data_IF_368123691988
#
_entry.id   IF_368123691988
#
_cell.length_a   1.000
_cell.length_b   1.000
_cell.length_c   1.000
_cell.angle_alpha   90.00
_cell.angle_beta   90.00
_cell.angle_gamma   90.00
#
_symmetry.space_group_name_H-M   'P 1'
#
loop_
_entity.id
_entity.type
_entity.pdbx_description
1 polymer ?
#
# COMPACT_ATOMS: atom_id res chain seq x y z
N UNK A 1 24.67 -81.12 -6.20
CA UNK A 1 26.31 -81.16 -5.64
C UNK A 1 26.92 -79.72 -4.79
N UNK A 2 27.22 -79.65 -3.74
CA UNK A 2 28.27 -79.92 -3.12
C UNK A 2 29.16 -78.20 -3.00
N UNK A 3 29.76 -78.01 -2.15
CA UNK A 3 30.55 -78.07 -0.95
C UNK A 3 30.96 -76.70 -0.06
N UNK A 4 30.39 -76.26 0.92
CA UNK A 4 31.48 -76.56 1.98
C UNK A 4 32.84 -75.93 1.55
N UNK A 5 33.32 -74.98 3.26
CA UNK A 5 34.06 -74.76 4.26
C UNK A 5 35.02 -73.61 3.57
N UNK A 6 35.34 -72.72 4.53
CA UNK A 6 36.07 -72.77 5.77
C UNK A 6 36.03 -71.25 6.01
N UNK A 7 35.66 -71.00 7.44
CA UNK A 7 36.61 -70.69 8.51
C UNK A 7 38.13 -70.03 8.60
N UNK A 8 37.86 -68.43 9.27
CA UNK A 8 39.36 -68.19 9.58
C UNK A 8 39.58 -67.14 9.91
N UNK A 9 39.81 -66.02 10.30
CA UNK A 9 40.63 -65.35 10.72
C UNK A 9 40.46 -64.27 11.66
N UNK A 10 40.74 -64.02 12.87
CA UNK A 10 40.86 -62.88 13.48
C UNK A 10 41.94 -62.28 12.87
N UNK A 11 41.94 -60.81 13.02
CA UNK A 11 42.57 -59.93 13.56
C UNK A 11 41.97 -58.89 14.00
N UNK A 12 41.99 -58.62 15.50
CA UNK A 12 41.99 -57.42 16.13
C UNK A 12 43.21 -56.42 15.63
N UNK A 13 42.70 -55.06 15.34
CA UNK A 13 43.64 -53.98 14.73
C UNK A 13 43.34 -52.85 16.04
N UNK A 14 43.83 -52.48 16.58
CA UNK A 14 43.74 -51.53 17.65
C UNK A 14 43.48 -50.43 17.01
N UNK A 15 42.99 -48.93 17.37
CA UNK A 15 42.42 -48.08 17.94
C UNK A 15 43.25 -46.82 17.08
N UNK A 16 43.25 -46.45 16.36
CA UNK A 16 44.12 -44.96 15.86
C UNK A 16 43.40 -43.75 16.48
N UNK A 17 42.78 -43.50 17.12
CA UNK A 17 41.92 -41.97 17.43
C UNK A 17 42.50 -40.90 16.74
N UNK A 18 42.05 -40.86 15.38
CA UNK A 18 41.94 -39.51 14.59
C UNK A 18 41.49 -38.56 15.28
N UNK A 19 43.00 -37.70 16.10
CA UNK A 19 42.48 -36.19 17.00
C UNK A 19 41.86 -35.54 15.48
N UNK A 20 40.73 -34.92 16.01
CA UNK A 20 39.85 -33.76 15.77
C UNK A 20 40.89 -32.37 16.33
N UNK A 21 41.39 -31.95 15.46
CA UNK A 21 42.07 -31.07 15.37
C UNK A 21 40.81 -29.58 16.23
N UNK A 22 40.75 -29.12 16.63
CA UNK A 22 39.75 -27.93 17.23
C UNK A 22 39.98 -27.08 15.89
N UNK A 23 38.64 -27.17 15.07
CA UNK A 23 38.49 -25.65 13.85
C UNK A 23 38.39 -24.72 14.91
N UNK A 24 39.77 -23.69 14.47
CA UNK A 24 39.56 -22.33 15.00
C UNK A 24 38.56 -21.69 14.76
N UNK A 25 38.02 -20.82 15.20
CA UNK A 25 37.06 -19.80 14.33
C UNK A 25 37.81 -18.61 13.89
N UNK A 26 37.24 -18.78 12.31
CA UNK A 26 38.22 -17.84 11.50
C UNK A 26 37.45 -16.48 12.16
N UNK A 27 37.88 -15.88 12.80
CA UNK A 27 37.48 -14.34 13.29
C UNK A 27 38.70 -13.95 12.47
N UNK A 28 38.12 -12.98 11.48
CA UNK A 28 38.77 -12.08 10.42
C UNK A 28 37.88 -11.64 9.85
N UNK A 29 37.06 -12.24 8.99
CA UNK A 29 36.63 -11.48 8.23
C UNK A 29 35.32 -10.03 8.02
N UNK A 30 34.60 -10.12 9.29
CA UNK A 30 33.28 -9.27 9.47
C UNK A 30 33.87 -7.75 9.16
N UNK A 31 34.94 -7.17 9.23
CA UNK A 31 34.76 -5.51 9.52
C UNK A 31 35.20 -5.35 7.40
N UNK A 32 36.08 -6.21 6.72
CA UNK A 32 36.38 -5.86 5.47
C UNK A 32 34.77 -6.34 4.68
N UNK A 33 33.87 -7.43 4.96
CA UNK A 33 33.10 -7.27 4.29
C UNK A 33 31.61 -5.86 4.39
N UNK A 34 31.92 -5.33 5.46
CA UNK A 34 31.42 -4.29 5.95
C UNK A 34 31.84 -2.90 5.05
N UNK A 35 33.21 -2.91 4.82
CA UNK A 35 33.62 -1.56 3.89
C UNK A 35 32.84 -1.92 2.71
N UNK A 36 33.02 -3.03 1.95
CA UNK A 36 32.55 -3.80 0.72
C UNK A 36 31.01 -3.06 0.59
N UNK A 37 30.22 -3.41 1.15
CA UNK A 37 28.40 -3.67 1.48
C UNK A 37 28.38 -2.08 1.47
N UNK A 38 29.22 -1.14 2.40
CA UNK A 38 29.41 0.11 2.22
C UNK A 38 29.24 0.58 0.75
N UNK A 39 30.33 0.52 0.03
CA UNK A 39 30.80 1.09 -0.99
C UNK A 39 29.89 0.67 -2.10
N UNK A 40 28.94 -0.63 -2.40
CA UNK A 40 27.87 -0.69 -2.75
C UNK A 40 26.71 0.08 -2.80
N UNK A 41 26.20 0.70 -1.90
CA UNK A 41 25.15 1.45 -1.12
C UNK A 41 25.52 3.03 -1.23
N UNK A 42 26.67 3.20 -1.09
CA UNK A 42 26.86 4.70 -1.07
C UNK A 42 26.01 5.80 -2.46
N UNK A 43 26.61 4.44 -3.97
CA UNK A 43 26.20 5.82 -4.48
C UNK A 43 24.49 5.65 -4.46
N UNK A 44 23.69 4.92 -3.83
CA UNK A 44 22.20 4.80 -3.93
C UNK A 44 21.88 6.00 -2.88
N UNK A 45 22.73 5.76 -1.45
CA UNK A 45 22.85 6.93 -0.64
C UNK A 45 22.73 7.97 -1.29
N UNK A 46 24.28 8.37 -2.00
CA UNK A 46 24.60 9.75 -2.93
C UNK A 46 23.49 10.50 -3.11
N UNK A 47 22.46 9.52 -4.07
CA UNK A 47 21.43 10.17 -4.69
C UNK A 47 20.30 10.56 -3.87
N UNK A 48 19.97 9.70 -2.96
CA UNK A 48 18.99 9.45 -1.89
C UNK A 48 19.15 10.73 -1.18
N UNK A 49 20.71 11.23 -0.55
CA UNK A 49 20.68 12.42 0.19
C UNK A 49 20.51 13.87 -0.59
N UNK A 50 21.09 13.47 -1.74
CA UNK A 50 20.58 14.79 -2.77
C UNK A 50 19.70 14.93 -3.18
N UNK A 51 19.05 14.67 -3.82
CA UNK A 51 17.26 14.40 -4.30
C UNK A 51 16.51 14.32 -3.23
N UNK A 52 16.80 13.66 -1.98
CA UNK A 52 15.33 13.21 -0.98
C UNK A 52 15.82 14.06 0.27
N UNK A 53 17.07 14.18 0.80
CA UNK A 53 17.22 14.32 2.22
C UNK A 53 17.55 15.96 2.00
N UNK A 54 18.38 16.40 1.47
CA UNK A 54 18.76 17.89 0.90
C UNK A 54 17.16 18.67 0.38
N UNK A 55 16.20 18.48 -0.39
CA UNK A 55 15.29 18.98 -0.70
C UNK A 55 14.30 19.18 0.78
N UNK A 56 14.44 17.98 1.41
CA UNK A 56 13.27 18.07 2.71
C UNK A 56 13.76 18.91 3.89
N UNK A 57 15.35 18.65 3.93
CA UNK A 57 16.25 19.77 5.05
C UNK A 57 15.67 20.86 4.68
N UNK A 58 15.94 21.26 3.27
CA UNK A 58 15.33 22.82 2.89
C UNK A 58 14.06 23.15 3.17
N UNK A 59 12.94 22.21 2.76
CA UNK A 59 11.42 22.72 3.00
C UNK A 59 11.33 23.03 4.77
N UNK A 60 11.92 22.12 5.00
CA UNK A 60 11.86 22.60 6.93
C UNK A 60 12.87 23.96 7.26
N UNK A 61 13.73 23.96 6.44
CA UNK A 61 14.36 25.73 6.82
C UNK A 61 13.52 26.46 6.15
N UNK A 62 12.65 26.34 5.12
CA UNK A 62 11.88 27.14 4.61
C UNK A 62 10.63 27.36 5.40
N UNK A 63 10.17 26.51 5.90
CA UNK A 63 9.08 26.67 6.60
C UNK A 63 8.93 27.51 8.01
N UNK A 64 10.13 27.57 8.57
CA UNK A 64 10.28 28.47 9.87
C UNK A 64 11.02 30.10 9.39
N UNK A 65 11.32 30.11 8.07
CA UNK A 65 11.92 31.27 7.56
C UNK A 65 10.48 32.39 6.96
N UNK A 66 10.48 33.95 7.06
CA UNK A 66 9.53 34.46 5.71
C UNK A 66 9.97 34.70 4.65
N UNK A 67 10.62 33.46 4.38
CA UNK A 67 10.56 32.90 2.67
C UNK A 67 9.21 33.01 1.70
N UNK A 68 9.63 34.48 0.58
CA UNK A 68 8.18 34.44 -0.37
C UNK A 68 8.37 33.82 -1.62
N UNK A 69 9.42 32.73 -1.41
CA UNK A 69 10.11 31.64 -2.88
C UNK A 69 10.23 32.52 -4.08
N UNK A 70 10.69 33.94 -3.36
CA UNK A 70 11.31 34.73 -4.59
C UNK A 70 13.06 34.71 -3.62
N UNK A 71 14.00 34.37 -4.97
CA UNK A 71 15.31 34.43 -4.70
C UNK A 71 15.94 33.26 -3.49
N UNK A 72 17.28 33.63 -3.15
CA UNK A 72 17.59 32.19 -2.45
C UNK A 72 17.12 32.00 -1.05
N UNK A 73 16.67 31.43 -0.87
CA UNK A 73 16.44 31.02 0.69
C UNK A 73 17.39 31.40 2.07
N UNK A 74 18.44 31.31 1.72
CA UNK A 74 19.89 31.94 2.48
C UNK A 74 20.03 33.07 2.41
N UNK A 75 19.38 33.94 1.83
CA UNK A 75 19.53 35.35 1.46
C UNK A 75 19.94 35.84 2.88
N UNK A 76 20.61 36.95 2.93
CA UNK A 76 20.71 38.06 4.40
C UNK A 76 19.04 38.75 4.53
N UNK A 77 18.00 39.00 3.51
CA UNK A 77 17.06 39.25 3.95
C UNK A 77 15.77 38.20 4.26
N UNK A 78 16.27 37.07 4.60
CA UNK A 78 15.01 35.97 5.16
C UNK A 78 15.56 35.94 6.51
N UNK A 79 14.74 36.51 7.09
CA UNK A 79 14.13 36.04 8.59
C UNK A 79 13.69 34.79 9.34
N UNK A 80 14.56 34.64 10.73
CA UNK A 80 13.81 33.39 11.02
C UNK A 80 13.00 33.75 12.06
N UNK A 81 11.32 33.00 11.56
CA UNK A 81 10.01 33.78 12.63
C UNK A 81 9.30 32.70 12.74
N UNK A 82 10.67 31.36 13.43
CA UNK A 82 9.77 30.42 13.80
C UNK A 82 8.79 29.55 13.33
N UNK A 83 7.47 29.42 14.38
CA UNK A 83 6.37 29.10 14.54
C UNK A 83 5.60 30.06 13.80
N UNK A 84 5.14 31.04 13.40
CA UNK A 84 4.97 31.44 13.31
C UNK A 84 3.87 31.68 11.94
N UNK A 85 4.68 31.20 10.99
CA UNK A 85 3.89 30.63 9.71
C UNK A 85 2.60 29.84 10.27
N UNK A 86 3.35 28.74 11.35
CA UNK A 86 2.19 27.37 11.15
C UNK A 86 1.47 28.28 12.12
N UNK A 87 1.09 29.09 12.75
CA UNK A 87 0.33 30.02 13.89
C UNK A 87 -0.59 30.73 12.74
N UNK A 88 -0.02 31.47 12.18
CA UNK A 88 -0.82 32.07 10.84
C UNK A 88 -1.88 31.32 9.89
N UNK A 89 -1.21 30.05 9.77
CA UNK A 89 -1.32 29.25 8.53
C UNK A 89 -3.08 28.68 9.49
N UNK A 90 -2.66 28.17 10.75
CA UNK A 90 -3.79 27.79 11.98
C UNK A 90 -5.02 28.72 12.66
N UNK A 91 -4.53 30.09 12.81
CA UNK A 91 -5.47 30.77 13.66
C UNK A 91 -6.01 31.96 12.40
N UNK A 92 -5.05 32.64 11.63
CA UNK A 92 -5.37 33.37 11.05
C UNK A 92 -6.86 33.54 9.76
N UNK A 93 -7.37 33.87 9.75
CA UNK A 93 -9.15 34.35 8.77
C UNK A 93 -8.06 34.57 7.95
N UNK A 94 -7.68 33.42 6.88
CA UNK A 94 -6.75 33.96 5.14
C UNK A 94 -7.70 33.09 4.45
N UNK A 95 -7.04 33.04 3.00
CA UNK A 95 -6.97 32.39 1.84
C UNK A 95 -5.95 31.17 2.23
N UNK A 96 -4.83 31.03 2.55
CA UNK A 96 -4.11 30.25 2.96
C UNK A 96 -4.50 29.25 4.16
N UNK A 97 -5.14 29.42 5.25
CA UNK A 97 -6.00 28.80 6.02
C UNK A 97 -7.14 27.91 5.30
N UNK A 98 -8.07 29.07 4.63
CA UNK A 98 -9.11 28.37 3.87
C UNK A 98 -8.63 27.16 3.24
N UNK A 99 -7.58 27.16 1.89
CA UNK A 99 -6.64 26.49 1.20
C UNK A 99 -6.19 25.29 1.91
N UNK A 100 -5.67 25.39 2.59
CA UNK A 100 -5.16 24.40 3.82
C UNK A 100 -6.09 23.51 4.36
N UNK A 101 -6.98 23.87 5.09
CA UNK A 101 -8.47 23.07 5.77
C UNK A 101 -8.99 22.45 3.96
N UNK A 102 -9.19 22.83 2.94
CA UNK A 102 -9.55 22.05 1.98
C UNK A 102 -8.26 21.10 1.82
N UNK A 103 -7.42 21.28 1.70
CA UNK A 103 -6.40 20.64 1.12
C UNK A 103 -6.80 19.08 1.60
N UNK A 104 -6.52 19.73 3.44
CA UNK A 104 -6.51 18.71 4.86
C UNK A 104 -7.65 17.60 4.62
N UNK A 105 -8.94 18.41 4.06
CA UNK A 105 -10.38 18.02 3.85
C UNK A 105 -10.41 16.98 2.97
N UNK A 106 -9.57 16.96 1.84
CA UNK A 106 -9.60 16.32 0.43
C UNK A 106 -8.89 15.36 1.15
N UNK A 107 -7.76 15.46 1.16
CA UNK A 107 -6.33 13.85 1.65
C UNK A 107 -7.40 13.32 2.55
N UNK A 108 -7.91 13.39 3.47
CA UNK A 108 -8.69 13.00 4.53
C UNK A 108 -9.71 11.82 3.82
N UNK A 109 -10.11 12.41 2.83
CA UNK A 109 -11.43 12.01 1.90
C UNK A 109 -10.95 10.97 1.12
N UNK A 110 -9.57 11.40 0.26
CA UNK A 110 -8.86 10.66 -0.40
C UNK A 110 -8.36 9.03 0.72
N UNK A 111 -7.69 9.40 1.69
CA UNK A 111 -7.19 8.24 1.95
C UNK A 111 -8.24 7.24 2.77
N UNK A 112 -9.67 7.93 3.23
CA UNK A 112 -10.96 7.47 4.03
C UNK A 112 -11.05 6.36 2.75
N UNK A 113 -10.98 7.31 1.18
CA UNK A 113 -11.93 6.45 -0.12
C UNK A 113 -11.09 5.41 -0.32
N UNK A 114 -9.76 6.04 -0.33
CA UNK A 114 -9.07 5.24 -1.40
C UNK A 114 -8.18 3.50 -1.18
N UNK A 115 -8.01 3.72 0.35
CA UNK A 115 -7.30 3.08 1.16
C UNK A 115 -8.24 1.59 1.07
N UNK A 116 -9.13 2.22 1.53
CA UNK A 116 -10.43 0.62 2.26
C UNK A 116 -10.78 -0.09 0.99
N UNK A 117 -11.32 0.50 0.06
CA UNK A 117 -11.75 0.13 -1.14
C UNK A 117 -10.32 -0.57 -2.25
N UNK A 118 -9.36 0.21 -2.01
CA UNK A 118 -8.23 -0.41 -2.82
C UNK A 118 -8.16 -1.83 -2.54
N UNK A 119 -8.20 -1.96 -1.36
CA UNK A 119 -7.74 -2.92 -0.35
C UNK A 119 -8.71 -3.89 -0.56
N UNK A 120 -9.87 -3.72 -0.38
CA UNK A 120 -10.94 -4.56 -0.45
C UNK A 120 -11.47 -4.88 -1.81
N UNK A 121 -10.88 -4.23 -2.83
CA UNK A 121 -11.38 -4.87 -4.16
C UNK A 121 -9.63 -5.90 -4.48
N UNK A 122 -8.95 -5.16 -3.85
CA UNK A 122 -7.49 -6.41 -4.45
C UNK A 122 -7.48 -7.51 -3.64
N UNK A 123 -8.27 -7.46 -2.32
CA UNK A 123 -8.43 -9.05 -1.82
C UNK A 123 -9.65 -9.74 -2.16
N UNK A 124 -10.37 -8.85 -3.01
CA UNK A 124 -11.80 -9.61 -3.12
C UNK A 124 -11.29 -10.31 -4.95
N UNK A 125 -10.25 -9.67 -5.55
CA UNK A 125 -10.09 -10.24 -6.43
C UNK A 125 -9.22 -11.15 -6.53
N UNK A 126 -8.15 -11.11 -6.18
CA UNK A 126 -7.15 -12.33 -5.16
C UNK A 126 -7.46 -13.76 -5.08
N UNK A 127 -9.10 -13.44 -3.77
CA UNK A 127 -9.71 -14.49 -3.65
C UNK A 127 -10.65 -15.34 -4.84
N UNK A 128 -11.09 -14.44 -5.54
CA UNK A 128 -11.37 -14.81 -6.68
C UNK A 128 -10.59 -15.77 -7.41
N UNK A 129 -9.12 -15.39 -8.27
CA UNK A 129 -8.49 -15.18 -9.00
C UNK A 129 -7.58 -16.59 -8.26
N UNK A 130 -7.40 -16.94 -6.76
CA UNK A 130 -6.99 -18.25 -6.05
C UNK A 130 -8.41 -19.07 -6.28
N UNK A 131 -9.41 -19.35 -6.43
CA UNK A 131 -9.97 -20.25 -6.89
C UNK A 131 -10.08 -21.44 -7.72
N UNK A 132 -9.93 -22.82 -7.11
CA UNK A 132 -8.86 -23.79 -8.26
C UNK A 132 -10.60 -23.79 -9.36
N UNK A 133 -11.24 -23.81 -9.30
CA UNK A 133 -12.65 -23.32 -10.25
C UNK A 133 -12.53 -22.81 -11.97
N UNK A 134 -11.97 -21.64 -11.37
CA UNK A 134 -11.55 -20.27 -12.09
C UNK A 134 -10.55 -21.35 -13.48
N UNK A 135 -11.43 -21.33 -14.66
CA UNK A 135 -10.49 -21.44 -15.90
C UNK A 135 -10.23 -20.41 -16.36
N UNK A 136 -8.82 -20.12 -16.87
CA UNK A 136 -8.09 -19.27 -17.26
C UNK A 136 -7.62 -18.18 -16.05
N UNK A 137 -7.10 -18.82 -15.13
CA UNK A 137 -6.81 -17.65 -14.19
C UNK A 137 -5.76 -17.27 -14.38
N UNK A 138 -4.51 -17.26 -16.00
CA UNK A 138 -3.41 -16.73 -15.95
C UNK A 138 -4.23 -15.34 -16.78
N UNK A 139 -5.15 -15.71 -17.77
CA UNK A 139 -5.85 -14.62 -18.41
C UNK A 139 -6.18 -13.39 -17.32
N UNK A 140 -6.70 -14.28 -16.49
CA UNK A 140 -7.56 -12.80 -15.29
C UNK A 140 -6.23 -11.81 -14.96
N UNK A 141 -5.65 -13.06 -14.09
CA UNK A 141 -4.23 -12.55 -13.49
C UNK A 141 -3.51 -11.14 -14.50
N UNK A 142 -3.45 -11.60 -15.69
CA UNK A 142 -3.03 -10.49 -16.89
C UNK A 142 -3.75 -9.03 -16.84
N UNK A 143 -5.28 -10.04 -17.17
CA UNK A 143 -5.96 -8.62 -17.50
C UNK A 143 -6.46 -7.91 -16.52
N UNK A 144 -6.43 -7.99 -14.70
CA UNK A 144 -6.12 -6.81 -13.69
C UNK A 144 -5.46 -6.36 -13.32
N UNK A 145 -3.88 -6.97 -13.65
CA UNK A 145 -2.57 -6.54 -13.58
C UNK A 145 -2.09 -5.89 -14.64
N UNK A 146 -2.74 -5.80 -16.04
CA UNK A 146 -2.32 -4.86 -17.29
C UNK A 146 -2.64 -3.01 -16.97
N UNK A 147 -3.54 -2.55 -16.08
CA UNK A 147 -3.55 -1.37 -15.89
C UNK A 147 -2.33 -0.93 -15.00
N UNK A 148 -2.06 -1.91 -14.08
CA UNK A 148 -0.55 -1.07 -13.76
C UNK A 148 0.90 -1.09 -14.09
N UNK A 149 0.96 -1.50 -15.27
CA UNK A 149 1.82 -1.66 -16.36
C UNK A 149 1.85 -0.49 -17.53
N UNK A 150 0.70 -0.43 -17.70
CA UNK A 150 0.76 1.07 -18.49
C UNK A 150 0.88 1.79 -18.06
N UNK A 151 1.78 3.20 -18.92
CA UNK A 151 2.15 4.44 -18.79
C UNK A 151 0.99 5.50 -18.30
N UNK A 152 0.95 5.84 -16.63
CA UNK A 152 0.01 6.56 -15.90
C UNK A 152 -0.10 7.84 -16.82
N UNK A 153 -0.10 8.64 -17.16
CA UNK A 153 -0.06 9.40 -18.47
C UNK A 153 -1.08 8.93 -19.96
N UNK A 154 -0.69 7.62 -20.36
CA UNK A 154 -2.06 7.06 -21.19
C UNK A 154 -3.48 7.23 -20.43
N UNK A 155 -2.99 6.14 -19.08
CA UNK A 155 -4.24 5.89 -18.34
C UNK A 155 -5.51 7.35 -18.19
N UNK A 156 -4.23 8.06 -17.86
CA UNK A 156 -5.29 9.28 -17.40
C UNK A 156 -5.85 10.33 -18.78
N UNK A 157 -5.06 10.49 -19.67
CA UNK A 157 -6.01 10.43 -21.03
C UNK A 157 -7.01 9.71 -21.25
N UNK A 158 -6.97 8.99 -21.07
CA UNK A 158 -8.50 7.54 -20.98
C UNK A 158 -9.44 8.19 -20.04
N UNK A 159 -9.08 7.77 -19.17
CA UNK A 159 -9.86 8.52 -18.26
C UNK A 159 -10.64 9.72 -18.51
N UNK A 160 -10.02 11.04 -19.04
CA UNK A 160 -10.31 12.20 -19.23
C UNK A 160 -11.19 12.35 -20.11
N UNK A 161 -11.15 10.92 -21.65
CA UNK A 161 -11.84 11.02 -22.44
C UNK A 161 -13.01 10.05 -22.18
N UNK A 162 -12.80 9.27 -20.75
CA UNK A 162 -14.40 8.70 -20.57
C UNK A 162 -15.23 9.29 -19.84
N UNK A 163 -14.59 10.16 -18.98
CA UNK A 163 -15.04 10.98 -18.15
C UNK A 163 -15.69 12.68 -18.75
N UNK A 164 -15.50 12.88 -19.56
CA UNK A 164 -16.01 13.94 -20.55
C UNK A 164 -17.61 14.63 -20.36
N UNK A 165 -17.69 15.77 -20.28
CA UNK A 165 -19.32 15.88 -20.73
C UNK A 165 -20.11 15.01 -21.64
N UNK A 166 -19.62 14.60 -22.57
CA UNK A 166 -20.02 14.22 -23.46
C UNK A 166 -19.22 12.56 -23.65
N UNK A 167 -18.58 12.26 -22.92
CA UNK A 167 -17.80 10.73 -22.81
C UNK A 167 -18.79 10.12 -22.48
N UNK A 168 -18.14 8.40 -22.55
CA UNK A 168 -18.87 7.56 -22.95
C UNK A 168 -19.35 7.08 -21.53
N UNK A 169 -19.16 7.56 -19.91
CA UNK A 169 -19.67 7.08 -18.57
C UNK A 169 -20.45 8.44 -18.58
N UNK A 170 -21.02 9.46 -19.36
CA UNK A 170 -22.14 10.55 -19.52
C UNK A 170 -23.23 9.94 -20.30
N UNK A 171 -22.61 9.04 -21.52
CA UNK A 171 -24.15 8.50 -22.62
C UNK A 171 -24.07 6.90 -22.13
N UNK A 172 -23.44 6.43 -20.94
CA UNK A 172 -24.24 5.19 -20.08
C UNK A 172 -24.70 5.71 -19.62
N UNK A 173 -24.94 6.62 -18.59
CA UNK A 173 -25.74 7.31 -17.65
C UNK A 173 -27.32 7.77 -18.02
N UNK A 174 -26.85 8.42 -19.52
CA UNK A 174 -28.17 8.72 -19.83
C UNK A 174 -28.81 7.99 -20.50
N UNK A 175 -28.80 6.38 -20.87
CA UNK A 175 -29.55 5.47 -20.50
C UNK A 175 -30.11 4.83 -19.58
N UNK A 176 -29.88 5.16 -18.47
CA UNK A 176 -30.72 5.35 -17.34
C UNK A 176 -31.57 6.60 -17.10
N UNK A 177 -31.35 7.74 -17.81
CA UNK A 177 -32.13 8.78 -17.38
C UNK A 177 -31.59 9.86 -16.68
N UNK A 178 -30.18 9.77 -16.58
CA UNK A 178 -29.02 10.36 -15.45
C UNK A 178 -28.23 10.99 -16.06
N UNK A 179 -28.54 12.81 -15.94
CA UNK A 179 -27.49 13.39 -16.79
C UNK A 179 -26.18 13.76 -15.97
N UNK A 180 -25.51 13.19 -16.48
CA UNK A 180 -23.97 13.11 -15.29
C UNK A 180 -22.93 14.48 -15.88
N UNK A 181 -22.71 14.44 -14.67
CA UNK A 181 -21.72 15.70 -14.57
C UNK A 181 -20.27 15.78 -15.40
N UNK A 182 -20.05 16.94 -15.32
CA UNK A 182 -18.63 17.45 -15.92
C UNK A 182 -17.23 17.09 -15.07
N UNK A 183 -17.06 15.57 -14.73
CA UNK A 183 -16.16 15.00 -13.57
C UNK A 183 -15.17 15.57 -13.04
N UNK A 184 -14.21 16.33 -14.00
CA UNK A 184 -13.03 16.79 -13.70
C UNK A 184 -13.06 18.56 -13.55
N UNK A 185 -14.34 18.78 -13.68
CA UNK A 185 -14.43 20.48 -13.50
C UNK A 185 -15.80 20.40 -12.53
N UNK A 186 -15.95 19.64 -11.88
CA UNK A 186 -17.43 19.76 -11.14
C UNK A 186 -16.85 19.93 -9.55
N UNK A 187 -16.53 21.01 -8.73
CA UNK A 187 -16.16 21.25 -7.35
C UNK A 187 -17.05 20.20 -6.34
N UNK A 188 -18.77 20.18 -6.52
CA UNK A 188 -19.34 19.83 -5.90
C UNK A 188 -18.98 18.78 -5.42
N UNK A 189 -19.96 18.19 -3.83
CA UNK A 189 -19.81 17.63 -3.20
C UNK A 189 -20.23 15.87 -3.82
N UNK A 190 -19.52 14.76 -3.73
CA UNK A 190 -20.89 13.45 -4.21
C UNK A 190 -21.67 13.72 -3.78
N UNK A 191 -21.38 13.61 -2.40
CA UNK A 191 -22.77 13.36 -1.64
C UNK A 191 -24.01 14.11 -1.24
N UNK A 192 -23.47 15.51 -1.97
CA UNK A 192 -24.44 16.62 -1.75
C UNK A 192 -25.09 15.81 -3.35
N UNK A 193 -24.93 15.66 -4.35
CA UNK A 193 -25.31 15.45 -5.73
C UNK A 193 -25.93 14.08 -5.83
N UNK A 194 -25.51 13.21 -5.29
CA UNK A 194 -26.18 11.58 -4.88
C UNK A 194 -27.82 12.03 -3.94
N UNK A 195 -27.76 13.32 -2.69
CA UNK A 195 -28.54 13.38 -1.93
C UNK A 195 -29.43 14.64 -2.80
N UNK A 196 -29.33 15.31 -3.71
CA UNK A 196 -30.27 16.71 -4.15
C UNK A 196 -30.95 15.35 -5.17
N UNK A 197 -29.91 13.82 -5.92
CA UNK A 197 -30.78 13.49 -7.43
C UNK A 197 -32.14 12.23 -6.62
N UNK A 198 -31.84 12.55 -4.71
CA UNK A 198 -33.07 11.47 -4.34
C UNK A 198 -33.86 12.34 -3.62
N UNK A 199 -33.91 13.60 -3.61
CA UNK A 199 -34.82 14.48 -3.55
C UNK A 199 -34.46 14.54 -2.11
N UNK A 200 -33.31 14.46 -0.83
CA UNK A 200 -33.51 14.80 0.28
C UNK A 200 -33.18 16.01 0.79
N UNK A 201 -32.24 16.91 -0.32
CA UNK A 201 -31.73 18.21 0.04
C UNK A 201 -31.54 19.05 -1.30
N UNK A 202 -31.98 20.15 -0.84
CA UNK A 202 -31.37 21.37 -2.08
C UNK A 202 -29.56 21.72 -1.91
N UNK A 203 -28.73 21.54 -2.60
CA UNK A 203 -27.56 22.47 -2.19
C UNK A 203 -27.68 23.54 -2.42
N UNK A 204 -28.47 24.30 -3.39
CA UNK A 204 -28.51 26.02 -2.90
C UNK A 204 -29.57 26.09 -1.40
N UNK A 205 -29.85 25.44 -1.21
CA UNK A 205 -30.70 25.53 0.86
C UNK A 205 -30.12 24.45 1.56
N UNK A 206 -28.82 24.88 1.83
CA UNK A 206 -28.59 23.64 2.68
C UNK A 206 -28.96 24.23 4.40
N UNK A 207 -29.36 23.01 5.23
CA UNK A 207 -29.89 23.09 5.92
C UNK A 207 -29.44 23.85 7.22
N UNK A 208 -30.15 25.22 7.90
CA UNK A 208 -30.01 25.92 8.64
C UNK A 208 -28.55 25.94 10.02
N UNK A 209 -28.92 24.73 10.26
CA UNK A 209 -28.25 23.92 11.21
C UNK A 209 -26.50 23.80 11.06
N UNK A 210 -26.51 23.26 9.90
CA UNK A 210 -24.84 22.61 9.04
C UNK A 210 -24.49 23.64 8.53
N UNK A 211 -24.76 24.63 8.12
CA UNK A 211 -24.11 25.65 7.05
C UNK A 211 -23.90 26.65 8.43
N UNK A 212 -24.61 27.11 9.07
CA UNK A 212 -24.30 28.33 10.56
C UNK A 212 -23.12 27.42 11.51
N UNK A 213 -22.91 26.27 11.50
CA UNK A 213 -21.68 26.16 12.28
C UNK A 213 -20.56 25.93 11.58
N UNK A 214 -19.36 26.68 12.26
CA UNK A 214 -17.80 26.68 11.25
C UNK A 214 -17.40 25.49 11.77
N UNK A 215 -16.80 24.28 11.74
CA UNK A 215 -15.53 23.86 12.60
C UNK A 215 -14.31 23.99 11.47
N UNK A 216 -12.88 24.99 11.63
CA UNK A 216 -11.82 25.09 11.38
C UNK A 216 -11.74 25.83 9.35
N UNK A 217 -12.94 27.15 9.71
CA UNK A 217 -12.92 27.65 8.59
C UNK A 217 -14.01 26.90 7.23
N UNK A 218 -14.36 25.56 7.83
CA UNK A 218 -15.27 25.23 6.51
C UNK A 218 -16.55 24.93 7.69
N UNK A 219 -17.61 25.36 7.09
CA UNK A 219 -19.05 24.71 7.34
C UNK A 219 -19.26 23.49 7.62
N UNK A 220 -20.15 23.12 8.60
CA UNK A 220 -19.88 21.53 8.38
C UNK A 220 -20.77 20.79 7.86
N UNK A 221 -21.63 21.69 6.46
CA UNK A 221 -22.22 21.23 5.11
C UNK A 221 -20.84 20.75 4.92
N UNK A 222 -20.29 21.28 4.44
CA UNK A 222 -18.74 21.37 3.45
C UNK A 222 -18.32 19.96 3.87
N UNK A 223 -17.67 20.12 5.88
CA UNK A 223 -17.23 18.67 5.83
C UNK A 223 -18.01 17.45 5.21
N UNK A 224 -19.44 17.24 5.56
CA UNK A 224 -20.52 16.45 4.67
C UNK A 224 -20.79 16.27 2.82
N UNK A 225 -19.85 16.95 2.99
CA UNK A 225 -20.05 17.36 1.22
C UNK A 225 -19.39 16.02 0.87
N UNK A 226 -18.86 15.08 1.17
CA UNK A 226 -18.16 14.27 0.50
C UNK A 226 -16.98 14.56 -0.21
N UNK A 227 -16.43 14.18 -0.81
CA UNK A 227 -15.27 13.99 -1.75
C UNK A 227 -15.95 14.59 -3.17
N UNK A 228 -15.04 15.87 -3.61
CA UNK A 228 -15.65 16.86 -4.60
C UNK A 228 -15.92 15.36 -5.96
N UNK A 229 -16.53 15.49 -6.58
CA UNK A 229 -16.79 14.70 -8.08
C UNK A 229 -15.76 14.64 -9.03
N UNK A 230 -14.71 15.84 -8.90
CA UNK A 230 -13.47 15.76 -9.70
C UNK A 230 -12.19 14.74 -8.97
N UNK A 231 -12.26 14.39 -7.44
CA UNK A 231 -11.44 13.95 -6.84
C UNK A 231 -12.04 12.59 -6.67
N UNK A 232 -13.64 12.28 -6.74
CA UNK A 232 -13.63 10.30 -6.90
C UNK A 232 -13.52 10.55 -8.08
N UNK A 233 -13.28 11.27 -9.55
CA UNK A 233 -12.78 10.18 -10.32
C UNK A 233 -11.48 9.95 -10.65
N UNK A 234 -10.89 10.96 -9.92
CA UNK A 234 -9.18 10.78 -9.77
C UNK A 234 -9.07 9.12 -8.56
N UNK A 235 -9.57 9.05 -7.56
CA UNK A 235 -10.14 8.37 -6.93
C UNK A 235 -10.17 6.72 -7.26
N UNK A 236 -11.23 6.55 -8.38
CA UNK A 236 -11.51 5.79 -9.34
C UNK A 236 -10.77 5.25 -10.17
N UNK A 237 -9.81 6.11 -10.64
CA UNK A 237 -8.63 6.02 -11.49
C UNK A 237 -7.70 5.48 -10.45
N UNK A 238 -6.63 5.86 -9.46
CA UNK A 238 -5.93 5.25 -8.20
C UNK A 238 -6.55 3.78 -8.07
N UNK A 239 -7.80 3.35 -7.59
CA UNK A 239 -8.00 2.63 -7.39
C UNK A 239 -8.03 1.56 -8.55
N UNK A 240 -8.17 1.58 -9.62
CA UNK A 240 -8.44 0.58 -10.53
C UNK A 240 -7.05 0.30 -11.26
N UNK A 241 -6.11 1.61 -11.17
CA UNK A 241 -4.76 1.12 -11.38
C UNK A 241 -3.90 0.18 -10.70
N UNK A 242 -3.88 0.72 -9.58
CA UNK A 242 -3.36 0.14 -8.39
C UNK A 242 -3.95 -1.45 -7.63
N UNK A 243 -5.26 -1.72 -8.12
CA UNK A 243 -6.00 -2.73 -7.75
C UNK A 243 -5.14 -4.00 -7.81
N UNK A 244 -4.80 -4.08 -9.49
CA UNK A 244 -3.92 -5.26 -9.66
C UNK A 244 -2.66 -5.46 -9.28
N UNK A 245 -1.71 -4.87 -8.85
CA UNK A 245 -0.51 -5.05 -7.96
C UNK A 245 -0.94 -5.18 -6.46
N UNK A 246 -1.89 -4.76 -5.96
CA UNK A 246 -2.18 -5.03 -4.47
C UNK A 246 -2.75 -7.06 -4.68
N UNK A 247 -3.58 -6.80 -5.87
CA UNK A 247 -4.30 -8.31 -6.05
C UNK A 247 -3.12 -9.46 -6.09
N UNK A 248 -1.89 -9.16 -6.85
CA UNK A 248 -1.08 -9.56 -6.75
C UNK A 248 -0.14 -10.33 -5.61
N UNK A 249 0.17 -8.89 -4.73
CA UNK A 249 0.67 -9.12 -2.87
C UNK A 249 -0.43 -9.87 -2.40
N UNK A 250 -1.78 -9.76 -2.34
CA UNK A 250 -2.53 -10.72 -1.81
C UNK A 250 -2.51 -12.04 -2.38
N UNK A 251 -2.29 -12.24 -4.07
CA UNK A 251 -2.64 -13.69 -4.10
C UNK A 251 -1.10 -14.43 -3.64
N UNK A 252 0.08 -13.86 -3.68
CA UNK A 252 1.14 -14.53 -3.19
C UNK A 252 1.12 -14.82 -1.95
N UNK A 253 0.63 -13.68 -0.99
CA UNK A 253 0.13 -14.58 0.36
C UNK A 253 -0.61 -15.79 0.51
N UNK A 254 -1.98 -15.39 -0.01
CA UNK A 254 -2.83 -16.55 -0.35
C UNK A 254 -2.45 -17.92 -0.52
N UNK A 255 -1.41 -17.76 -1.37
CA UNK A 255 -0.85 -19.11 -2.26
C UNK A 255 0.58 -19.93 -1.23
N UNK A 256 1.09 -18.84 -0.53
CA UNK A 256 1.58 -19.20 0.73
C UNK A 256 1.31 -19.96 2.21
N UNK A 257 -0.12 -20.22 2.22
CA UNK A 257 -1.01 -20.67 2.99
C UNK A 257 -0.89 -22.01 2.69
N UNK A 258 0.25 -22.82 4.14
CA UNK A 258 0.13 -24.61 3.84
C UNK A 258 -0.97 -24.52 3.84
N UNK A 259 -1.41 -25.94 2.80
CA UNK A 259 -2.52 -26.36 2.43
C UNK A 259 -3.46 -27.37 3.61
N UNK A 260 -2.58 -27.93 4.87
CA UNK A 260 -2.99 -28.55 5.93
C UNK A 260 -3.68 -27.41 6.76
N UNK A 261 -3.47 -26.13 7.10
CA UNK A 261 -4.65 -25.13 7.59
C UNK A 261 -6.03 -25.16 6.86
N UNK A 262 -5.89 -25.24 5.32
CA UNK A 262 -7.43 -25.16 5.14
C UNK A 262 -7.95 -26.73 5.03
N UNK A 263 -7.51 -27.47 4.87
CA UNK A 263 -7.86 -28.85 5.28
C UNK A 263 -8.66 -29.23 6.68
N UNK A 264 -7.61 -28.65 7.91
CA UNK A 264 -7.99 -28.35 8.96
C UNK A 264 -9.02 -28.15 9.32
N UNK A 265 -9.30 -26.61 8.84
CA UNK A 265 -10.89 -25.79 8.83
C UNK A 265 -12.17 -26.42 8.30
N UNK A 266 -11.72 -27.16 7.22
CA UNK A 266 -12.79 -28.05 6.69
C UNK A 266 -13.21 -29.09 7.25
N UNK A 267 -12.42 -29.89 8.18
CA UNK A 267 -12.63 -30.76 8.64
C UNK A 267 -13.38 -30.46 10.09
N UNK A 268 -12.83 -29.47 10.81
CA UNK A 268 -13.83 -28.48 11.55
C UNK A 268 -15.19 -27.93 11.28
N UNK A 269 -15.20 -28.30 9.96
CA UNK A 269 -16.51 -27.81 9.67
C UNK A 269 -16.81 -26.18 9.57
N UNK A 270 -15.69 -25.45 9.13
CA UNK A 270 -16.03 -24.00 9.01
C UNK A 270 -16.14 -23.91 7.37
N UNK A 271 -17.58 -22.94 7.25
CA UNK A 271 -18.02 -22.19 5.96
C UNK A 271 -16.67 -21.61 5.20
N UNK A 272 -16.82 -21.19 4.02
CA UNK A 272 -16.34 -20.06 3.33
C UNK A 272 -16.02 -18.82 4.23
N UNK A 273 -17.26 -18.58 4.63
CA UNK A 273 -16.62 -17.04 5.36
C UNK A 273 -15.61 -17.24 6.68
N UNK A 274 -16.21 -18.28 7.41
CA UNK A 274 -15.38 -18.42 8.66
C UNK A 274 -13.95 -18.85 8.02
N UNK A 275 -13.80 -19.65 7.27
CA UNK A 275 -12.70 -19.74 6.81
C UNK A 275 -11.33 -18.70 6.35
N UNK A 276 -12.39 -17.61 5.46
CA UNK A 276 -11.66 -15.81 4.90
C UNK A 276 -11.65 -15.62 6.40
N UNK A 277 -12.44 -15.07 7.03
CA UNK A 277 -11.74 -14.52 8.38
C UNK A 277 -11.30 -15.10 9.20
N UNK A 278 -10.91 -16.10 9.81
CA UNK A 278 -9.77 -16.98 10.81
C UNK A 278 -8.50 -17.39 10.26
N UNK A 279 -8.55 -17.94 9.12
CA UNK A 279 -7.44 -17.91 8.35
C UNK A 279 -6.87 -17.01 7.37
N UNK A 280 -7.49 -16.51 6.49
CA UNK A 280 -7.16 -15.90 5.16
C UNK A 280 -6.72 -14.73 5.81
N UNK A 281 -7.76 -13.92 6.38
CA UNK A 281 -7.33 -12.79 6.78
C UNK A 281 -6.12 -12.31 7.48
N UNK A 282 -5.97 -13.21 8.38
CA UNK A 282 -5.08 -12.84 9.47
C UNK A 282 -3.45 -13.32 8.97
N UNK A 283 -3.63 -14.06 8.28
CA UNK A 283 -2.24 -14.34 7.34
C UNK A 283 -1.81 -13.37 6.23
N UNK A 284 -2.61 -13.22 5.67
CA UNK A 284 -2.44 -11.86 4.71
C UNK A 284 -2.10 -10.49 5.55
N UNK A 285 -2.17 -10.20 6.92
CA UNK A 285 -1.87 -8.90 7.58
C UNK A 285 -0.52 -9.63 8.75
N UNK A 286 0.06 -10.61 8.36
CA UNK A 286 1.17 -10.88 9.07
C UNK A 286 2.30 -10.85 7.83
N UNK A 287 3.27 -9.98 8.30
CA UNK A 287 4.90 -11.09 7.62
C UNK A 287 4.76 -12.30 7.42
N UNK A 288 5.49 -12.64 6.27
CA UNK A 288 5.82 -14.67 6.58
C UNK A 288 7.18 -14.42 7.13
N UNK A 289 6.76 -15.25 8.47
CA UNK A 289 7.83 -15.69 8.79
C UNK A 289 8.11 -16.89 8.40
N UNK A 290 9.01 -16.83 7.20
CA UNK A 290 9.50 -17.81 6.43
C UNK A 290 10.78 -19.10 7.76
N UNK A 291 10.09 -19.98 7.76
CA UNK A 291 10.91 -20.51 8.58
C UNK A 291 11.59 -21.68 7.52
N UNK A 292 12.72 -21.06 7.80
CA UNK A 292 13.86 -21.86 6.98
C UNK A 292 14.25 -23.27 7.57
N UNK A 293 13.67 -24.27 6.89
CA UNK A 293 13.59 -25.82 7.62
C UNK A 293 15.26 -25.32 6.60
N UNK A 294 16.33 -25.33 7.70
CA UNK A 294 17.34 -25.90 7.13
C UNK A 294 17.48 -27.07 7.62
N UNK A 295 17.40 -28.39 6.24
CA UNK A 295 17.73 -29.48 6.17
C UNK A 295 18.52 -29.89 7.35
N UNK A 296 19.01 -30.12 8.52
CA UNK A 296 20.02 -30.77 9.23
C UNK A 296 19.19 -31.78 10.08
N UNK A 297 19.60 -32.65 10.09
CA UNK A 297 18.99 -34.04 10.73
C UNK A 297 19.78 -34.04 11.94
N UNK A 298 19.23 -33.18 13.03
CA UNK A 298 19.52 -33.52 14.37
C UNK A 298 18.46 -32.69 15.22
N UNK A 299 17.93 -34.05 15.95
CA UNK A 299 16.80 -34.04 17.17
C UNK A 299 17.00 -32.66 18.06
N UNK A 300 15.90 -31.56 17.99
CA UNK A 300 16.24 -31.02 19.31
C UNK A 300 16.78 -29.24 19.25
N UNK A 301 16.21 -28.14 18.66
CA UNK A 301 16.08 -27.17 19.00
C UNK A 301 15.50 -26.43 17.64
N UNK A 302 14.03 -25.71 17.72
CA UNK A 302 13.39 -25.17 16.71
C UNK A 302 13.66 -23.74 17.73
N UNK A 303 14.66 -22.99 16.79
CA UNK A 303 14.70 -21.26 17.14
C UNK A 303 14.25 -21.29 16.51
N UNK A 304 12.77 -20.24 16.38
CA UNK A 304 11.84 -19.19 15.81
C UNK A 304 12.06 -17.68 15.69
N UNK A 305 13.60 -17.51 14.59
CA UNK A 305 13.49 -16.03 14.85
C UNK A 305 12.71 -15.36 13.94
N UNK A 306 11.55 -14.97 14.49
CA UNK A 306 11.31 -13.60 14.19
C UNK A 306 11.53 -12.18 13.82
N UNK A 307 12.20 -11.83 12.62
CA UNK A 307 12.86 -10.52 12.33
C UNK A 307 11.61 -9.35 12.40
N UNK A 308 11.21 -8.80 13.50
CA UNK A 308 10.50 -7.77 13.25
C UNK A 308 11.14 -6.44 12.23
#
# INVERSE_FOLDING_TARGET
VTSADTVEGRDVVAGTGSGRSPRRPRRGGGQRQSGAGWLFVTPTLVVLGLFLVVPIVMALWVSVTDWTGRGSPFSSRVGFVGADNYQALLTEPGLSRQDFMISLRNTFYYVLGVVPLQTVLALGLAVIVNQRFLKGRTFFRTAFYFPSVVSSVAISLVFLFLFTGTGAVNQFLGVFGVDGPTWFSDPRGLIHLVGQGLGLWSIDAPPSGLAGTQVMSLSLWDWFSGPSVALSAIMLQVVWTTAGTFMLMFLAALQDLPTEVEEAALVDGANAWQRFRAVTLPTCARPSCSSSRSGSSAPGRSSTRCTS
#
